data_IF_189621795991
#
_entry.id   IF_189621795991
#
_cell.length_a   1.000
_cell.length_b   1.000
_cell.length_c   1.000
_cell.angle_alpha   90.00
_cell.angle_beta   90.00
_cell.angle_gamma   90.00
#
_symmetry.space_group_name_H-M   'P 1'
#
loop_
_entity.id
_entity.type
_entity.pdbx_description
1 polymer ?
#
# COMPACT_ATOMS: atom_id res chain seq x y z
N UNK A 1 -2.37 5.71 -12.52
CA UNK A 1 -2.57 4.67 -11.18
C UNK A 1 -1.61 3.31 -12.24
N UNK A 2 -0.84 3.09 -11.97
CA UNK A 2 -0.01 2.12 -12.49
C UNK A 2 -0.97 0.64 -12.88
N UNK A 3 -0.95 0.44 -11.64
CA UNK A 3 -1.26 -1.66 -11.43
C UNK A 3 -2.66 -1.81 -12.58
N UNK A 4 -3.60 -0.77 -12.60
CA UNK A 4 -4.99 -0.81 -13.20
C UNK A 4 -5.12 -0.67 -14.82
N UNK A 5 -3.89 0.11 -15.01
CA UNK A 5 -3.79 0.68 -16.46
C UNK A 5 -3.24 0.13 -17.51
N UNK A 6 -1.78 -0.22 -16.27
CA UNK A 6 -0.44 -1.47 -17.49
C UNK A 6 -1.24 -2.04 -17.83
N UNK A 7 -2.32 -3.16 -16.70
CA UNK A 7 -3.10 -4.33 -16.72
C UNK A 7 -4.04 -3.95 -18.24
N UNK A 8 -4.91 -2.10 -17.92
CA UNK A 8 -5.64 -2.53 -19.76
C UNK A 8 -4.99 -2.11 -20.67
N UNK A 9 -4.23 -2.01 -20.61
CA UNK A 9 -2.93 -1.68 -21.87
C UNK A 9 -2.73 -2.93 -22.16
N UNK A 10 -1.89 -3.73 -21.45
CA UNK A 10 -1.84 -5.18 -22.09
C UNK A 10 -2.51 -5.93 -22.45
N UNK A 11 -4.34 -6.08 -21.64
CA UNK A 11 -5.27 -6.57 -22.15
C UNK A 11 -5.83 -6.09 -23.62
N UNK A 12 -5.59 -4.80 -23.71
CA UNK A 12 -6.14 -4.32 -25.44
C UNK A 12 -5.31 -4.70 -25.90
N UNK A 13 -3.92 -4.37 -25.80
CA UNK A 13 -2.66 -5.21 -26.73
C UNK A 13 -3.01 -6.76 -27.47
N UNK A 14 -3.57 -7.43 -26.41
CA UNK A 14 -3.47 -8.97 -26.00
C UNK A 14 -5.32 -9.57 -26.22
N UNK A 15 -6.19 -9.44 -27.29
CA UNK A 15 -7.24 -9.65 -26.93
C UNK A 15 -7.38 -11.20 -26.86
N UNK A 16 -6.63 -11.99 -26.86
CA UNK A 16 -7.02 -13.29 -26.51
C UNK A 16 -6.13 -13.75 -25.10
N UNK A 17 -7.10 -14.48 -24.11
CA UNK A 17 -6.28 -14.71 -22.68
C UNK A 17 -5.16 -15.67 -23.63
N UNK A 18 -4.02 -15.22 -23.01
CA UNK A 18 -2.48 -16.12 -22.76
C UNK A 18 -2.65 -16.93 -21.80
N UNK A 19 -1.69 -18.50 -22.33
CA UNK A 19 -1.84 -19.35 -21.13
C UNK A 19 -1.22 -18.79 -19.82
N UNK A 20 -2.41 -19.00 -18.63
CA UNK A 20 -2.14 -18.46 -17.73
C UNK A 20 -1.71 -20.21 -16.50
N UNK A 21 -0.58 -20.95 -16.55
CA UNK A 21 -0.31 -21.89 -15.30
C UNK A 21 -0.53 -21.44 -14.14
N UNK A 22 -1.04 -22.58 -13.15
CA UNK A 22 -1.42 -22.30 -12.33
C UNK A 22 0.29 -22.29 -10.95
N UNK A 23 0.05 -21.51 -10.32
CA UNK A 23 1.33 -21.24 -9.36
C UNK A 23 1.46 -22.58 -8.75
N UNK A 24 0.59 -22.88 -8.03
CA UNK A 24 0.95 -24.29 -7.45
C UNK A 24 1.58 -25.75 -8.10
N UNK A 25 1.95 -24.85 -9.45
CA UNK A 25 2.65 -26.20 -10.33
C UNK A 25 2.03 -27.49 -10.38
N UNK A 26 0.62 -27.46 -10.23
CA UNK A 26 -0.69 -28.24 -11.41
C UNK A 26 -0.55 -28.68 -12.41
N UNK A 27 0.19 -27.98 -13.44
CA UNK A 27 0.62 -27.94 -14.51
C UNK A 27 -0.85 -27.65 -15.08
N UNK A 28 -1.88 -27.27 -14.81
CA UNK A 28 -2.81 -26.67 -15.15
C UNK A 28 -2.99 -25.18 -15.78
N UNK A 29 -3.24 -24.95 -16.68
CA UNK A 29 -3.74 -23.43 -17.54
C UNK A 29 -4.90 -22.82 -17.30
N UNK A 30 -4.81 -22.15 -16.52
CA UNK A 30 -6.31 -21.31 -16.24
C UNK A 30 -6.67 -20.59 -17.26
N UNK A 31 -6.49 -20.37 -18.32
CA UNK A 31 -6.92 -19.55 -19.55
C UNK A 31 -8.26 -21.03 -19.97
N UNK A 32 -8.12 -21.89 -19.78
CA UNK A 32 -9.26 -23.19 -19.73
C UNK A 32 -10.62 -22.62 -19.22
N UNK A 33 -10.41 -22.06 -18.30
CA UNK A 33 -11.34 -21.20 -17.65
C UNK A 33 -12.81 -20.32 -18.18
N UNK A 34 -11.60 -20.06 -19.57
CA UNK A 34 -12.38 -18.40 -20.23
C UNK A 34 -12.85 -18.80 -21.53
N UNK A 35 -14.11 -19.08 -22.16
CA UNK A 35 -13.85 -18.69 -23.54
C UNK A 35 -13.89 -17.04 -23.70
N UNK A 36 -14.07 -16.96 -25.27
CA UNK A 36 -13.61 -15.90 -26.02
C UNK A 36 -14.65 -14.51 -25.51
N UNK A 37 -15.66 -14.94 -25.19
CA UNK A 37 -16.86 -13.82 -24.66
C UNK A 37 -16.11 -13.64 -23.25
N UNK A 38 -15.94 -14.71 -22.79
CA UNK A 38 -15.49 -13.88 -21.01
C UNK A 38 -14.07 -13.64 -20.87
N UNK A 39 -13.25 -13.89 -22.25
CA UNK A 39 -12.05 -12.85 -22.10
C UNK A 39 -12.25 -11.36 -22.36
N UNK A 40 -13.08 -11.41 -23.21
CA UNK A 40 -13.73 -9.77 -24.18
C UNK A 40 -14.54 -9.05 -22.82
N UNK A 41 -15.74 -9.62 -22.39
CA UNK A 41 -16.07 -8.88 -20.92
C UNK A 41 -14.81 -8.39 -20.23
N UNK A 42 -14.33 -9.59 -19.41
CA UNK A 42 -13.37 -9.16 -18.42
C UNK A 42 -12.28 -8.18 -19.30
N UNK A 43 -11.65 -7.87 -20.13
CA UNK A 43 -11.16 -7.07 -20.76
C UNK A 43 -12.10 -5.91 -21.11
N UNK A 44 -13.14 -5.85 -21.37
CA UNK A 44 -14.13 -4.68 -21.27
C UNK A 44 -14.47 -3.69 -19.86
N UNK A 45 -14.13 -4.69 -18.84
CA UNK A 45 -15.11 -4.62 -17.31
C UNK A 45 -13.41 -3.88 -16.88
N UNK A 46 -12.35 -4.55 -17.10
CA UNK A 46 -11.08 -3.48 -16.84
C UNK A 46 -10.37 -2.17 -17.50
N UNK A 47 -11.02 -2.36 -18.83
CA UNK A 47 -11.07 -0.77 -19.72
C UNK A 47 -12.09 0.12 -18.99
N UNK A 48 -13.37 -0.33 -18.44
CA UNK A 48 -14.41 0.27 -17.65
C UNK A 48 -14.08 0.89 -16.84
N UNK A 49 -13.43 -0.15 -15.36
CA UNK A 49 -12.76 0.17 -14.11
C UNK A 49 -11.36 1.15 -14.36
N UNK A 50 -10.45 0.93 -15.32
CA UNK A 50 -9.44 2.14 -15.48
C UNK A 50 -9.51 3.18 -15.48
N UNK A 51 -10.99 3.68 -16.21
CA UNK A 51 -11.17 5.11 -16.55
C UNK A 51 -11.97 5.63 -15.33
N UNK A 52 -12.41 4.81 -14.82
CA UNK A 52 -13.48 5.19 -13.62
C UNK A 52 -12.43 5.69 -12.55
N UNK A 53 -11.26 4.91 -12.39
CA UNK A 53 -10.20 4.95 -11.37
C UNK A 53 -9.27 6.22 -11.83
N UNK A 54 -9.44 6.64 -12.72
CA UNK A 54 -8.43 7.27 -13.70
C UNK A 54 -9.07 8.76 -13.30
N UNK A 55 -10.24 8.49 -13.76
CA UNK A 55 -11.13 9.68 -13.20
C UNK A 55 -11.35 10.25 -11.83
N UNK A 56 -11.03 9.31 -11.01
CA UNK A 56 -11.70 9.22 -9.46
C UNK A 56 -9.92 9.94 -9.20
N UNK A 57 -9.04 9.76 -9.05
CA UNK A 57 -7.20 9.52 -8.70
C UNK A 57 -6.97 11.32 -9.33
N UNK A 58 -7.68 12.02 -11.05
CA UNK A 58 -7.49 12.80 -11.62
C UNK A 58 -8.70 14.35 -10.91
N UNK A 59 -9.75 13.70 -10.39
CA UNK A 59 -10.03 14.43 -9.64
C UNK A 59 -9.79 15.91 -8.34
N UNK A 60 -10.41 17.04 -8.88
CA UNK A 60 -9.91 18.27 -8.60
C UNK A 60 -10.43 18.55 -6.70
N UNK A 61 -11.51 17.75 -6.32
CA UNK A 61 -11.73 17.88 -5.14
C UNK A 61 -11.86 16.45 -4.19
N UNK A 62 -11.54 16.72 -3.13
CA UNK A 62 -11.52 15.05 -2.40
C UNK A 62 -13.08 14.80 -2.32
N UNK A 63 -13.93 15.72 -2.39
CA UNK A 63 -15.34 15.47 -2.40
C UNK A 63 -15.50 14.98 -3.64
N UNK A 64 -14.98 14.61 -5.19
CA UNK A 64 -15.49 14.39 -6.45
C UNK A 64 -14.69 13.47 -5.88
N UNK A 65 -13.61 12.70 -5.60
CA UNK A 65 -12.50 11.93 -5.56
C UNK A 65 -13.22 10.80 -4.82
N UNK A 66 -13.92 11.20 -3.58
CA UNK A 66 -14.52 9.89 -3.15
C UNK A 66 -15.70 9.66 -3.30
N UNK A 67 -16.41 10.65 -4.47
CA UNK A 67 -18.04 10.39 -5.29
C UNK A 67 -17.59 9.10 -6.18
N UNK A 68 -16.63 9.47 -6.78
CA UNK A 68 -16.08 8.40 -8.22
C UNK A 68 -15.57 7.72 -7.94
N UNK A 69 -14.80 7.10 -6.47
CA UNK A 69 -13.99 6.00 -5.88
C UNK A 69 -15.94 4.88 -5.50
N UNK A 70 -16.63 5.79 -4.93
CA UNK A 70 -17.62 5.06 -4.70
C UNK A 70 -18.78 4.69 -5.87
N UNK A 71 -18.81 5.28 -7.00
CA UNK A 71 -19.10 5.06 -7.99
C UNK A 71 -18.33 3.52 -8.66
N UNK A 72 -17.20 3.47 -8.63
CA UNK A 72 -16.42 2.45 -8.75
C UNK A 72 -16.02 1.15 -8.14
N UNK A 73 -16.61 1.46 -6.90
CA UNK A 73 -16.38 0.31 -5.73
C UNK A 73 -17.45 0.21 -4.96
N UNK A 74 -18.53 1.09 -4.93
CA UNK A 74 -19.86 1.16 -4.37
C UNK A 74 -19.73 1.95 -3.10
N UNK A 75 -20.90 2.29 -2.49
CA UNK A 75 -20.91 3.28 -1.18
C UNK A 75 -20.05 2.73 0.18
N UNK A 76 -19.82 1.37 0.10
CA UNK A 76 -18.71 1.25 1.46
C UNK A 76 -17.15 1.97 0.94
N UNK A 77 -16.75 2.53 -0.34
CA UNK A 77 -15.43 3.35 0.13
C UNK A 77 -15.76 4.59 0.35
N UNK A 78 -15.51 4.68 1.75
CA UNK A 78 -15.23 6.11 2.62
C UNK A 78 -14.32 6.68 2.50
N UNK A 79 -14.11 8.04 2.25
CA UNK A 79 -13.57 9.20 3.05
C UNK A 79 -12.42 8.36 4.08
N UNK A 80 -11.40 8.33 3.87
CA UNK A 80 -10.24 8.24 5.19
C UNK A 80 -10.86 8.72 6.11
N UNK A 81 -11.13 7.91 7.34
CA UNK A 81 -11.76 9.04 8.64
C UNK A 81 -10.28 9.72 9.07
N UNK A 82 -10.36 11.10 8.87
CA UNK A 82 -9.36 12.24 9.47
C UNK A 82 -9.25 11.75 10.93
N UNK A 83 -10.08 10.95 11.53
CA UNK A 83 -9.79 10.80 13.10
C UNK A 83 -9.09 9.83 13.46
N UNK A 84 -9.15 8.53 12.53
CA UNK A 84 -8.17 7.86 12.88
C UNK A 84 -6.04 7.81 12.12
N UNK A 85 -6.08 8.73 11.56
CA UNK A 85 -4.98 9.41 11.30
C UNK A 85 -4.41 10.17 12.33
N UNK A 86 -5.55 10.95 13.35
CA UNK A 86 -4.94 11.51 14.67
C UNK A 86 -5.31 10.75 15.81
N UNK A 87 -5.31 9.66 15.90
CA UNK A 87 -5.96 8.91 17.20
C UNK A 87 -4.63 8.05 16.77
N UNK A 88 -3.80 7.80 16.20
CA UNK A 88 -2.90 6.97 15.92
C UNK A 88 -0.91 7.93 15.88
N UNK A 89 -1.03 9.20 16.47
CA UNK A 89 -0.11 9.59 16.92
C UNK A 89 -0.06 9.68 18.19
N UNK A 90 0.51 9.28 19.46
CA UNK A 90 0.33 10.08 20.60
C UNK A 90 0.56 11.39 20.42
N UNK A 91 -0.01 12.65 20.73
CA UNK A 91 0.73 13.59 20.68
C UNK A 91 2.04 13.72 21.49
N UNK A 92 3.32 14.21 20.71
CA UNK A 92 4.32 14.22 21.15
C UNK A 92 5.02 14.52 22.84
N UNK A 93 4.56 12.81 23.33
CA UNK A 93 4.81 13.20 25.07
C UNK A 93 6.14 13.87 25.39
N UNK A 94 6.41 14.91 25.86
CA UNK A 94 7.74 14.80 25.97
C UNK A 94 8.28 14.46 27.36
N UNK A 95 9.90 13.81 26.99
CA UNK A 95 10.35 12.93 27.76
C UNK A 95 10.38 13.91 29.92
N UNK A 96 10.18 14.93 29.36
CA UNK A 96 10.04 15.76 30.53
C UNK A 96 9.42 15.41 31.49
N UNK A 97 8.02 15.62 30.42
CA UNK A 97 6.69 15.91 31.45
C UNK A 97 6.04 14.61 31.77
N UNK A 98 6.35 13.18 31.53
CA UNK A 98 6.00 12.25 31.70
C UNK A 98 6.86 11.50 32.59
N UNK A 99 8.15 11.86 32.01
CA UNK A 99 8.99 10.82 33.01
C UNK A 99 10.63 11.86 33.90
N UNK A 100 9.89 12.94 33.70
CA UNK A 100 11.19 14.07 34.36
C UNK A 100 12.13 13.97 33.93
N UNK A 101 12.53 13.62 32.96
CA UNK A 101 13.98 13.27 32.09
C UNK A 101 14.73 14.76 31.33
N UNK A 102 15.32 15.79 31.78
CA UNK A 102 15.39 17.27 31.21
C UNK A 102 16.00 16.74 29.99
N UNK A 103 15.94 17.33 29.19
CA UNK A 103 15.81 16.98 27.48
C UNK A 103 17.23 18.59 27.12
N UNK A 104 17.49 19.26 28.12
CA UNK A 104 18.55 19.97 28.41
C UNK A 104 19.82 19.99 29.44
N UNK A 105 20.44 19.01 29.11
CA UNK A 105 21.26 19.06 30.14
C UNK A 105 22.31 20.25 29.94
N UNK A 106 22.11 21.46 31.01
CA UNK A 106 22.81 22.24 31.56
C UNK A 106 24.49 22.14 32.22
N UNK A 107 24.71 21.13 32.49
CA UNK A 107 25.57 20.35 32.86
C UNK A 107 26.65 19.19 32.34
N UNK A 108 28.14 19.79 32.22
CA UNK A 108 28.94 18.10 31.27
C UNK A 108 29.33 17.03 32.60
N UNK A 109 28.43 16.38 32.45
CA UNK A 109 28.50 14.54 32.95
C UNK A 109 29.97 14.36 32.77
N UNK A 110 30.82 13.86 33.00
CA UNK A 110 32.00 13.08 32.21
C UNK A 110 31.90 11.50 33.11
N UNK A 111 31.88 11.04 32.28
CA UNK A 111 31.92 9.32 32.55
C UNK A 111 32.81 8.85 32.48
N UNK A 112 33.63 7.83 33.98
CA UNK A 112 34.61 7.26 34.45
C UNK A 112 34.42 5.60 34.09
N UNK A 113 34.32 4.96 33.00
CA UNK A 113 34.72 3.63 32.44
C UNK A 113 36.22 3.21 32.98
N UNK A 114 36.12 1.94 33.99
CA UNK A 114 37.27 1.04 34.22
C UNK A 114 37.06 -0.40 33.09
N UNK A 115 37.68 -0.06 31.80
CA UNK A 115 37.68 -1.57 30.65
C UNK A 115 38.32 -2.38 31.16
N UNK A 116 37.63 -3.78 31.32
CA UNK A 116 38.55 -4.69 31.74
C UNK A 116 38.74 -5.43 30.62
N UNK A 117 39.81 -5.78 30.01
CA UNK A 117 40.54 -6.35 29.05
C UNK A 117 40.10 -7.77 29.02
N UNK A 118 39.27 -8.09 27.91
CA UNK A 118 39.01 -9.80 27.75
C UNK A 118 40.22 -10.81 28.18
N UNK A 119 40.44 -11.36 28.90
CA UNK A 119 41.43 -12.16 28.22
C UNK A 119 41.87 -12.91 27.16
N UNK A 120 42.99 -12.95 26.42
CA UNK A 120 43.13 -14.05 25.57
C UNK A 120 43.27 -15.57 26.40
N UNK A 121 42.71 -16.26 25.95
CA UNK A 121 43.20 -17.64 26.06
C UNK A 121 43.41 -18.39 24.45
N UNK A 122 44.93 -18.58 24.55
CA UNK A 122 44.96 -19.73 23.47
C UNK A 122 45.63 -20.36 24.65
N UNK A 123 45.31 -22.14 23.73
CA UNK A 123 46.11 -22.96 24.20
C UNK A 123 44.43 -24.17 23.89
#
# INVERSE_FOLDING_TARGET
>A
MHVIEDLNDYLQSNPTMPSIYDPASTGRDFRERWDQDGCSNFRAQILHYATKMREAYDAETVNDSVAAWQDAFGPSFNKPAVEAAQKSLPAEQFIDTMLRIPIRLENRVTLFGRVRRAGVVRA
#
